data_IF_873506125530
#
_entry.id   IF_873506125530
#
_cell.length_a   1.000
_cell.length_b   1.000
_cell.length_c   1.000
_cell.angle_alpha   90.00
_cell.angle_beta   90.00
_cell.angle_gamma   90.00
#
_symmetry.space_group_name_H-M   'P 1'
#
loop_
_entity.id
_entity.type
_entity.pdbx_description
1 polymer ?
#
# COMPACT_ATOMS: atom_id res chain seq x y z
N UNK A 1 4.43 -65.02 -23.64
CA UNK A 1 3.58 -64.06 -23.40
C UNK A 1 4.10 -63.25 -22.42
N UNK A 2 5.26 -62.40 -22.23
CA UNK A 2 5.35 -61.56 -20.80
C UNK A 2 4.57 -60.38 -20.74
N UNK A 3 3.74 -60.47 -19.85
CA UNK A 3 3.09 -59.64 -19.11
C UNK A 3 4.05 -57.93 -18.69
N UNK A 4 4.15 -57.01 -19.50
CA UNK A 4 4.88 -56.23 -18.62
C UNK A 4 3.72 -55.19 -17.67
N UNK A 5 4.34 -55.36 -16.12
CA UNK A 5 3.71 -54.10 -15.55
C UNK A 5 3.74 -53.10 -15.54
N UNK A 6 3.16 -52.16 -16.08
CA UNK A 6 3.66 -50.15 -16.20
C UNK A 6 3.58 -50.16 -14.68
N UNK A 7 4.33 -49.73 -13.76
CA UNK A 7 4.31 -49.17 -12.28
C UNK A 7 4.12 -47.66 -12.45
N UNK A 8 2.89 -47.15 -12.36
CA UNK A 8 2.55 -45.33 -12.14
C UNK A 8 3.10 -45.27 -11.35
N UNK A 9 4.40 -44.48 -11.16
CA UNK A 9 4.49 -43.43 -9.61
C UNK A 9 3.81 -42.55 -9.69
N UNK A 10 2.74 -41.94 -9.22
CA UNK A 10 2.54 -40.63 -9.02
C UNK A 10 3.17 -39.71 -7.94
N UNK A 11 3.67 -39.17 -8.35
CA UNK A 11 4.12 -38.07 -7.54
C UNK A 11 3.25 -37.10 -7.10
N UNK A 12 2.61 -36.94 -5.99
CA UNK A 12 1.75 -36.22 -5.30
C UNK A 12 2.64 -34.92 -4.78
N UNK A 13 2.51 -34.04 -5.32
CA UNK A 13 3.16 -32.60 -5.22
C UNK A 13 1.97 -32.50 -3.94
N UNK A 14 2.77 -32.32 -2.64
CA UNK A 14 1.92 -31.77 -1.51
C UNK A 14 2.37 -30.35 -1.36
N UNK A 15 1.62 -29.54 -2.50
CA UNK A 15 1.58 -28.24 -2.17
C UNK A 15 1.65 -28.20 -0.58
N UNK A 16 2.11 -27.60 0.46
CA UNK A 16 2.21 -26.90 1.38
C UNK A 16 1.32 -25.63 1.35
N UNK A 17 -0.02 -25.55 1.82
CA UNK A 17 -0.55 -24.84 1.70
C UNK A 17 0.00 -23.92 3.21
N UNK A 18 0.95 -23.35 3.10
CA UNK A 18 1.22 -22.10 4.65
C UNK A 18 -0.01 -21.11 4.77
N UNK A 19 -0.68 -21.56 4.90
CA UNK A 19 -1.36 -20.72 5.68
C UNK A 19 -1.02 -19.17 6.83
N UNK A 20 -0.63 -17.70 5.89
CA UNK A 20 0.31 -16.94 6.56
C UNK A 20 -0.52 -16.38 7.94
N UNK A 21 0.46 -16.84 8.95
CA UNK A 21 0.31 -16.58 10.59
C UNK A 21 0.03 -14.90 10.65
N UNK A 22 -1.40 -14.34 10.27
CA UNK A 22 -1.75 -12.98 10.52
C UNK A 22 -1.18 -12.67 12.10
N UNK A 23 -1.22 -13.82 12.62
CA UNK A 23 -0.87 -13.11 14.01
C UNK A 23 0.08 -12.23 14.63
N UNK A 24 1.07 -12.48 13.75
CA UNK A 24 2.38 -11.64 13.71
C UNK A 24 2.08 -10.48 13.83
N UNK A 25 1.31 -10.03 12.95
CA UNK A 25 0.96 -8.48 12.91
C UNK A 25 0.31 -8.30 14.43
N UNK A 26 0.49 -7.46 15.53
CA UNK A 26 0.27 -7.02 16.98
C UNK A 26 -0.99 -6.07 16.10
N UNK A 27 -2.01 -6.32 17.17
CA UNK A 27 -2.95 -5.50 17.53
C UNK A 27 -2.55 -4.40 18.72
N UNK A 28 -2.80 -3.16 17.65
CA UNK A 28 -2.58 -1.51 18.21
C UNK A 28 -3.87 -0.43 18.01
N UNK A 29 -3.41 0.38 18.65
CA UNK A 29 -4.03 1.76 18.78
C UNK A 29 -3.59 3.06 19.08
N UNK A 30 -4.40 3.89 18.27
CA UNK A 30 -3.40 5.25 18.23
C UNK A 30 -4.55 6.09 18.64
N UNK A 31 -4.93 6.88 20.13
CA UNK A 31 -5.47 7.56 20.56
C UNK A 31 -5.00 9.33 20.05
N UNK A 32 -6.19 10.14 19.83
CA UNK A 32 -6.15 11.16 19.73
C UNK A 32 -7.11 12.09 20.02
N UNK A 33 -7.19 12.60 21.40
CA UNK A 33 -8.29 13.20 21.50
C UNK A 33 -9.16 12.21 22.05
N UNK A 34 -10.53 12.18 21.26
CA UNK A 34 -12.03 11.24 21.90
C UNK A 34 -11.59 9.86 20.98
N UNK A 35 -10.78 9.89 20.11
CA UNK A 35 -10.66 8.92 18.78
C UNK A 35 -9.80 8.39 18.95
N UNK A 36 -10.11 7.03 18.06
CA UNK A 36 -9.61 5.60 18.12
C UNK A 36 -8.91 5.52 16.49
N UNK A 37 -7.55 5.39 16.47
CA UNK A 37 -7.23 4.55 15.07
C UNK A 37 -6.68 3.09 15.68
N UNK A 38 -7.32 1.98 14.71
CA UNK A 38 -6.88 0.72 14.99
C UNK A 38 -6.26 0.58 14.15
N UNK A 39 -4.82 0.03 14.40
CA UNK A 39 -3.66 -0.36 13.58
C UNK A 39 -3.12 -2.20 13.72
N UNK A 40 -2.35 -2.32 12.98
CA UNK A 40 -1.94 -3.92 13.05
C UNK A 40 -0.08 -3.45 12.82
N UNK A 41 0.54 -3.85 13.43
CA UNK A 41 2.05 -3.61 13.38
C UNK A 41 3.08 -4.76 13.25
N UNK A 42 3.74 -5.49 12.17
CA UNK A 42 5.19 -6.04 12.28
C UNK A 42 5.92 -5.61 12.67
N UNK A 43 6.62 -6.22 13.67
CA UNK A 43 8.23 -5.66 13.80
C UNK A 43 9.12 -6.65 12.89
N UNK A 44 10.43 -6.21 13.00
CA UNK A 44 11.37 -6.24 12.32
C UNK A 44 11.63 -7.89 12.62
N UNK A 45 11.82 -9.08 11.82
CA UNK A 45 12.19 -10.45 12.69
C UNK A 45 13.76 -9.83 13.16
N UNK A 46 14.06 -10.60 14.60
CA UNK A 46 15.12 -10.09 15.07
C UNK A 46 15.24 -9.00 15.58
N UNK A 47 13.94 -8.36 16.04
CA UNK A 47 14.03 -7.10 15.91
C UNK A 47 14.77 -6.76 17.83
N UNK A 48 15.96 -5.97 17.42
CA UNK A 48 16.64 -5.16 18.64
C UNK A 48 16.43 -3.83 18.72
N UNK A 49 16.04 -3.65 19.50
CA UNK A 49 15.95 -2.23 20.31
C UNK A 49 16.86 -0.86 20.20
N UNK A 50 18.18 -1.47 20.12
CA UNK A 50 19.02 -0.36 19.63
C UNK A 50 19.77 -0.10 18.43
N UNK A 51 18.99 -0.72 17.10
CA UNK A 51 19.00 -0.45 16.04
C UNK A 51 17.89 0.41 15.40
N UNK A 52 18.15 0.79 13.98
CA UNK A 52 17.08 1.59 13.72
C UNK A 52 16.66 0.45 12.33
N UNK A 53 14.79 0.83 11.80
CA UNK A 53 14.54 -0.21 10.88
C UNK A 53 13.80 0.25 9.85
N UNK A 54 13.51 0.45 8.77
CA UNK A 54 12.46 1.10 7.97
C UNK A 54 11.43 1.20 8.42
N UNK A 55 10.41 1.87 7.96
CA UNK A 55 9.11 2.22 7.89
C UNK A 55 8.57 1.57 7.03
N UNK A 56 7.16 0.21 6.95
CA UNK A 56 6.10 0.68 5.61
C UNK A 56 5.43 0.76 6.22
N UNK A 57 3.76 2.06 6.03
CA UNK A 57 2.61 2.32 5.91
C UNK A 57 2.01 1.69 4.79
N UNK A 58 0.82 0.64 4.75
CA UNK A 58 -0.17 -0.02 3.35
C UNK A 58 -1.54 0.40 4.07
N UNK A 59 -2.30 0.93 3.20
CA UNK A 59 -3.42 1.31 3.06
C UNK A 59 -4.05 0.71 2.43
N UNK A 60 -5.31 0.30 3.25
CA UNK A 60 -6.50 -0.73 2.07
C UNK A 60 -7.43 -0.23 1.65
N UNK A 61 -8.24 -1.12 1.03
CA UNK A 61 -8.85 -0.74 0.18
C UNK A 61 -10.35 -0.14 0.84
N UNK A 62 -11.17 0.09 0.06
CA UNK A 62 -12.81 0.28 1.04
C UNK A 62 -13.27 -0.82 1.24
N UNK A 63 -13.20 -2.07 0.86
CA UNK A 63 -14.08 -2.91 1.25
C UNK A 63 -13.41 -3.65 2.59
N UNK A 64 -12.19 -3.18 3.27
CA UNK A 64 -11.34 -3.41 4.45
C UNK A 64 -11.94 -2.26 5.74
N UNK A 65 -12.94 -1.43 5.35
CA UNK A 65 -12.94 -0.47 6.51
C UNK A 65 -14.07 -1.51 7.57
N UNK A 66 -13.76 -0.70 8.24
CA UNK A 66 -14.26 -1.24 9.63
C UNK A 66 -13.72 -0.53 11.33
N UNK A 67 -13.57 -1.54 12.10
CA UNK A 67 -13.46 -1.28 13.84
C UNK A 67 -12.84 -3.09 14.62
N UNK A 68 -12.88 -3.52 13.64
CA UNK A 68 -12.31 -5.48 13.58
C UNK A 68 -10.90 -4.88 13.90
N UNK A 69 -10.21 -4.19 13.97
CA UNK A 69 -8.83 -4.78 14.16
C UNK A 69 -7.99 -5.47 12.87
N UNK A 70 -8.57 -5.94 11.84
CA UNK A 70 -8.27 -7.58 11.18
C UNK A 70 -8.32 -7.61 9.91
N UNK A 71 -9.78 -6.93 9.19
CA UNK A 71 -9.96 -6.39 7.61
C UNK A 71 -8.56 -5.97 7.40
N UNK A 72 -8.54 -4.72 7.18
CA UNK A 72 -7.18 -4.30 6.74
C UNK A 72 -5.95 -5.43 6.50
N UNK A 73 -5.56 -6.49 7.24
CA UNK A 73 -4.87 -7.46 6.83
C UNK A 73 -4.97 -8.48 5.41
N UNK A 74 -6.53 -8.31 5.13
CA UNK A 74 -6.82 -8.97 3.49
C UNK A 74 -5.68 -8.79 2.90
N UNK A 75 -5.54 -7.48 2.30
CA UNK A 75 -4.62 -7.47 1.22
C UNK A 75 -3.39 -7.00 1.47
N UNK A 76 -2.46 -7.56 0.56
CA UNK A 76 -1.07 -6.90 1.52
C UNK A 76 -0.27 -7.71 2.46
N UNK A 77 -0.79 -8.15 3.19
CA UNK A 77 -0.14 -8.25 4.69
C UNK A 77 0.87 -9.61 4.14
N UNK A 78 0.53 -10.41 3.31
CA UNK A 78 1.20 -11.26 3.07
C UNK A 78 2.56 -11.42 2.55
N UNK A 79 2.72 -9.90 1.44
CA UNK A 79 3.66 -9.57 0.88
C UNK A 79 4.99 -9.53 1.86
N UNK A 80 4.24 -9.07 2.78
CA UNK A 80 5.35 -8.77 4.16
C UNK A 80 5.95 -10.06 5.56
N UNK A 81 4.76 -11.08 5.15
CA UNK A 81 4.82 -12.37 6.22
C UNK A 81 5.69 -13.45 5.23
N UNK A 82 6.00 -13.00 4.04
CA UNK A 82 7.18 -14.08 3.25
C UNK A 82 8.42 -13.92 4.43
N UNK A 83 8.44 -15.34 4.34
CA UNK A 83 10.04 -15.46 5.35
C UNK A 83 11.26 -14.82 5.02
N UNK A 84 11.59 -14.94 3.13
CA UNK A 84 12.57 -14.48 2.82
C UNK A 84 12.64 -12.64 2.97
N UNK A 85 11.00 -12.24 2.33
CA UNK A 85 10.77 -10.95 2.65
C UNK A 85 11.40 -10.23 3.98
N UNK A 86 10.65 -11.02 4.77
CA UNK A 86 11.11 -10.42 6.00
C UNK A 86 12.30 -10.45 6.84
N UNK A 87 13.34 -11.99 6.33
CA UNK A 87 14.55 -11.45 6.45
C UNK A 87 15.74 -10.60 5.27
N UNK A 88 15.08 -10.55 4.66
CA UNK A 88 15.77 -9.58 3.30
C UNK A 88 16.13 -8.08 3.80
N UNK A 89 14.57 -7.99 3.93
CA UNK A 89 14.00 -6.25 4.81
C UNK A 89 13.17 -6.13 6.09
N UNK A 90 14.00 -6.38 6.75
CA UNK A 90 14.08 -6.29 7.85
C UNK A 90 13.07 -5.16 8.74
N UNK A 91 11.78 -4.64 8.40
CA UNK A 91 11.36 -3.32 8.91
C UNK A 91 9.62 -3.50 9.61
N UNK A 92 9.53 -2.81 10.01
CA UNK A 92 8.28 -1.81 10.83
C UNK A 92 7.44 -2.19 9.39
N UNK A 93 5.91 -3.04 9.50
CA UNK A 93 5.09 -2.71 8.46
C UNK A 93 3.78 -2.13 9.13
N UNK A 94 3.19 -1.05 9.02
CA UNK A 94 1.64 -0.91 10.08
C UNK A 94 1.01 -0.80 8.64
N UNK A 95 -0.06 -1.03 9.13
CA UNK A 95 -1.42 -1.53 8.47
C UNK A 95 -2.76 -0.61 9.46
N UNK A 96 -3.30 0.21 9.30
CA UNK A 96 -3.72 0.94 10.10
C UNK A 96 -5.21 0.60 9.08
N UNK A 97 -6.33 0.72 9.69
CA UNK A 97 -7.92 0.39 9.67
C UNK A 97 -8.90 1.70 10.16
N UNK A 98 -8.97 2.29 8.19
CA UNK A 98 -10.06 3.36 8.45
C UNK A 98 -11.60 3.06 8.65
N UNK A 99 -12.41 3.74 9.36
CA UNK A 99 -14.02 3.31 10.01
C UNK A 99 -14.77 3.49 8.79
N UNK A 100 -15.93 2.68 8.90
CA UNK A 100 -16.59 2.57 8.08
C UNK A 100 -17.66 3.96 7.14
N UNK A 101 -17.70 5.00 7.87
CA UNK A 101 -18.19 6.23 7.47
C UNK A 101 -16.96 7.16 6.94
N UNK A 102 -15.50 6.85 6.68
CA UNK A 102 -14.66 7.15 6.45
C UNK A 102 -14.05 6.65 5.38
N UNK A 103 -13.00 7.64 4.79
CA UNK A 103 -12.38 7.35 3.41
C UNK A 103 -10.81 7.36 3.65
N UNK A 104 -9.75 7.15 3.17
CA UNK A 104 -8.57 7.95 3.32
C UNK A 104 -8.40 9.34 2.40
N UNK A 105 -8.56 9.41 1.24
CA UNK A 105 -8.69 10.35 0.33
C UNK A 105 -10.07 11.26 0.82
N UNK A 106 -9.80 12.28 0.45
CA UNK A 106 -10.59 13.83 0.44
C UNK A 106 -11.20 13.62 -1.29
N UNK A 107 -11.98 12.87 -1.53
CA UNK A 107 -12.95 12.54 -2.82
C UNK A 107 -14.57 12.86 -2.61
N UNK A 108 -14.84 13.44 -3.80
CA UNK A 108 -15.85 13.53 -4.19
C UNK A 108 -16.46 12.80 -5.17
N UNK A 109 -17.35 11.65 -4.65
CA UNK A 109 -18.14 10.69 -5.82
C UNK A 109 -18.74 11.42 -7.22
N UNK A 110 -18.06 11.54 -8.27
CA UNK A 110 -19.58 12.55 -9.29
C UNK A 110 -20.36 11.87 -9.91
N UNK A 111 -20.02 10.34 -10.24
CA UNK A 111 -20.73 9.43 -10.77
C UNK A 111 -20.88 7.92 -10.14
N UNK A 112 -21.76 7.32 -10.39
CA UNK A 112 -21.53 5.78 -10.04
C UNK A 112 -21.11 4.99 -11.15
N UNK A 113 -20.37 4.08 -10.02
CA UNK A 113 -19.82 2.98 -11.67
C UNK A 113 -21.04 2.20 -12.23
N UNK A 114 -20.51 1.76 -13.60
CA UNK A 114 -21.78 1.17 -14.66
C UNK A 114 -20.73 -0.09 -15.00
N UNK A 115 -21.15 -1.27 -15.80
CA UNK A 115 -20.65 -2.03 -16.28
C UNK A 115 -19.59 -1.62 -17.33
N UNK A 116 -19.85 -0.53 -17.80
CA UNK A 116 -18.62 0.23 -19.03
C UNK A 116 -18.38 1.59 -18.30
N UNK A 117 -18.23 1.89 -17.26
CA UNK A 117 -17.75 3.38 -16.93
C UNK A 117 -17.53 2.94 -15.41
N UNK A 118 -15.99 3.35 -15.00
CA UNK A 118 -15.88 3.14 -13.39
C UNK A 118 -16.19 4.31 -13.09
N UNK A 119 -16.32 4.39 -11.77
CA UNK A 119 -16.67 5.46 -10.90
C UNK A 119 -15.40 6.63 -11.30
N UNK A 120 -16.20 8.18 -11.62
CA UNK A 120 -15.43 9.08 -11.18
C UNK A 120 -15.51 9.86 -10.13
N UNK A 121 -14.24 10.14 -9.72
CA UNK A 121 -13.36 11.13 -8.37
C UNK A 121 -13.24 12.35 -8.64
N UNK A 122 -13.43 13.26 -7.91
CA UNK A 122 -12.98 14.31 -7.81
C UNK A 122 -11.92 14.68 -6.69
N UNK A 123 -10.58 14.45 -6.66
CA UNK A 123 -9.84 14.83 -5.43
C UNK A 123 -9.75 16.46 -4.96
N UNK A 124 -9.87 16.05 -4.17
CA UNK A 124 -10.41 17.38 -3.11
C UNK A 124 -8.91 18.25 -2.62
N UNK A 125 -8.54 19.20 -2.92
CA UNK A 125 -7.14 19.87 -2.13
C UNK A 125 -7.21 20.96 -1.13
N UNK A 126 -8.38 21.50 -1.29
CA UNK A 126 -8.81 23.11 -0.61
C UNK A 126 -9.47 22.47 0.90
N UNK A 127 -9.59 21.14 1.43
CA UNK A 127 -10.37 20.99 2.49
C UNK A 127 -8.97 20.18 3.49
N UNK A 128 -9.53 19.77 4.59
CA UNK A 128 -8.51 19.11 5.52
C UNK A 128 -8.55 17.74 5.23
N UNK A 129 -8.30 17.26 6.18
CA UNK A 129 -7.57 15.54 5.30
C UNK A 129 -8.90 15.06 6.14
N UNK A 130 -9.51 14.26 5.83
CA UNK A 130 -10.36 13.22 6.30
C UNK A 130 -10.09 12.58 7.76
N UNK A 131 -10.88 12.41 8.62
CA UNK A 131 -10.30 12.43 10.74
C UNK A 131 -9.21 10.79 10.26
N UNK A 132 -9.72 9.80 10.04
CA UNK A 132 -8.92 8.68 9.81
C UNK A 132 -7.38 8.74 9.06
N UNK A 133 -6.85 9.26 7.74
CA UNK A 133 -5.93 10.14 7.15
C UNK A 133 -5.25 10.84 8.54
N UNK A 134 -5.99 11.71 8.90
CA UNK A 134 -5.10 12.34 9.54
C UNK A 134 -4.51 12.12 10.79
N UNK A 135 -5.14 11.16 11.55
CA UNK A 135 -4.69 9.85 12.50
C UNK A 135 -3.76 9.15 11.93
N UNK A 136 -3.43 8.60 11.31
CA UNK A 136 -2.52 8.31 10.49
C UNK A 136 -1.52 9.18 10.48
N UNK A 137 -1.56 10.11 9.75
CA UNK A 137 -0.54 11.26 9.65
C UNK A 137 0.04 11.65 11.02
N UNK A 138 -0.44 11.31 12.04
CA UNK A 138 -0.02 11.78 13.33
C UNK A 138 0.47 10.66 14.15
N UNK A 139 -0.18 8.95 13.42
CA UNK A 139 0.57 7.89 13.97
C UNK A 139 2.23 7.74 13.31
N UNK A 140 2.14 8.48 12.39
CA UNK A 140 3.28 8.32 11.28
C UNK A 140 4.54 9.25 11.77
N UNK A 141 4.18 10.50 12.22
CA UNK A 141 4.90 11.45 13.23
C UNK A 141 5.39 11.13 14.42
N UNK A 142 4.79 10.25 14.95
CA UNK A 142 5.25 9.69 16.06
C UNK A 142 6.00 8.18 16.09
N UNK A 143 5.88 7.63 15.11
CA UNK A 143 7.07 6.63 14.45
C UNK A 143 8.10 7.54 14.25
N UNK A 144 8.23 8.20 12.91
CA UNK A 144 9.17 9.33 12.89
C UNK A 144 10.44 9.46 14.12
N UNK A 145 9.77 10.00 15.06
CA UNK A 145 10.59 10.84 15.61
C UNK A 145 11.29 9.28 16.94
N UNK A 146 10.69 7.96 16.96
CA UNK A 146 11.16 6.93 17.72
C UNK A 146 12.39 6.55 17.33
N UNK A 147 13.09 6.10 18.45
CA UNK A 147 14.98 6.02 18.00
C UNK A 147 14.82 4.66 17.45
N UNK A 148 14.24 3.79 17.25
CA UNK A 148 14.06 2.72 16.22
C UNK A 148 13.53 2.32 14.94
N UNK A 149 13.14 3.79 14.76
CA UNK A 149 12.78 4.09 13.14
C UNK A 149 13.84 4.47 12.70
N UNK A 150 14.20 4.41 11.35
CA UNK A 150 14.83 5.21 10.30
C UNK A 150 13.89 6.14 9.74
N UNK A 151 13.90 7.35 10.24
CA UNK A 151 13.32 8.43 9.56
C UNK A 151 13.62 8.82 8.28
N UNK A 152 14.71 8.55 7.10
CA UNK A 152 15.02 8.42 6.20
C UNK A 152 14.76 7.35 5.37
N UNK A 153 14.02 6.46 5.74
CA UNK A 153 13.37 5.46 5.26
C UNK A 153 11.86 4.83 5.51
N UNK A 154 11.08 5.70 5.50
CA UNK A 154 9.66 5.82 5.66
C UNK A 154 9.25 5.50 4.00
N UNK A 155 7.88 4.46 3.74
CA UNK A 155 7.57 4.83 2.78
C UNK A 155 6.05 4.19 3.13
N UNK A 156 4.88 4.50 1.90
CA UNK A 156 3.64 4.71 1.93
C UNK A 156 3.49 3.84 0.43
N UNK A 157 2.35 2.83 1.02
CA UNK A 157 1.55 2.34 -0.25
C UNK A 157 0.02 2.34 0.02
N UNK A 158 -0.43 1.60 -0.82
CA UNK A 158 -2.05 1.41 -0.65
C UNK A 158 -2.56 1.00 -2.24
N UNK A 159 -3.92 0.22 -1.89
CA UNK A 159 -4.44 -0.33 -2.96
C UNK A 159 -5.84 0.38 -2.55
N UNK A 160 -6.69 0.72 -4.22
CA UNK A 160 -7.52 1.27 -4.18
C UNK A 160 -7.98 2.70 -3.53
N UNK A 161 -8.97 2.73 -2.37
CA UNK A 161 -9.09 3.37 -1.63
C UNK A 161 -7.71 3.86 -1.01
N UNK A 162 -7.03 3.16 -0.47
CA UNK A 162 -5.49 3.02 -0.01
C UNK A 162 -4.73 3.67 -1.22
N UNK A 163 -4.94 3.48 -2.38
CA UNK A 163 -3.77 4.23 -3.17
C UNK A 163 -4.14 5.44 -3.46
N UNK A 164 -5.08 6.03 -3.21
CA UNK A 164 -5.73 7.13 -3.64
C UNK A 164 -5.39 8.12 -2.25
N UNK A 165 -5.12 7.09 -0.96
CA UNK A 165 -4.51 7.82 0.13
C UNK A 165 -3.18 7.72 0.18
N UNK A 166 -2.70 7.17 -0.68
CA UNK A 166 -0.91 7.19 -0.76
C UNK A 166 -1.03 8.67 -1.71
N UNK A 167 -1.48 8.80 -2.75
CA UNK A 167 -1.45 10.17 -3.35
C UNK A 167 -1.40 11.18 -2.32
N UNK A 168 -2.64 11.18 -1.76
CA UNK A 168 -3.13 12.47 -0.37
C UNK A 168 -2.18 12.56 0.90
N UNK A 169 -1.60 11.67 1.14
CA UNK A 169 -0.09 11.42 2.59
C UNK A 169 1.07 12.25 1.57
N UNK A 170 0.83 11.92 0.33
CA UNK A 170 2.25 12.32 -0.45
C UNK A 170 2.90 13.99 -0.52
N UNK A 171 1.03 14.76 -1.11
CA UNK A 171 1.13 15.88 -1.13
C UNK A 171 0.98 16.45 0.85
N UNK A 172 0.11 16.33 1.18
CA UNK A 172 -0.21 16.68 2.86
C UNK A 172 1.51 16.53 3.33
N UNK A 173 2.27 15.95 3.33
CA UNK A 173 3.25 15.21 4.05
C UNK A 173 4.51 15.47 2.98
N UNK A 174 4.67 16.39 2.20
CA UNK A 174 5.73 16.55 1.27
C UNK A 174 7.13 16.09 2.21
N UNK A 175 8.24 15.81 1.21
CA UNK A 175 9.57 15.65 1.83
C UNK A 175 9.02 14.43 3.07
N UNK A 176 8.51 14.20 3.82
CA UNK A 176 8.04 12.58 4.78
C UNK A 176 7.99 11.26 3.94
N UNK A 177 8.41 11.03 3.45
CA UNK A 177 8.76 9.60 2.33
C UNK A 177 9.83 9.73 1.46
N UNK A 178 10.19 8.79 2.00
CA UNK A 178 11.40 8.23 0.51
C UNK A 178 10.63 7.05 -0.63
N UNK A 179 9.90 6.86 -0.34
CA UNK A 179 9.32 6.29 -1.52
C UNK A 179 8.08 5.79 -1.48
N UNK A 180 7.20 5.51 -2.60
CA UNK A 180 5.25 5.05 -2.70
C UNK A 180 5.41 4.41 -3.58
N UNK A 181 4.20 3.32 -3.22
CA UNK A 181 3.50 2.43 -4.10
C UNK A 181 2.21 2.35 -4.29
N UNK A 182 1.53 3.34 -4.91
CA UNK A 182 -0.24 3.27 -5.05
C UNK A 182 -0.41 2.59 -6.15
N UNK A 183 -1.59 1.67 -5.70
CA UNK A 183 -1.88 0.28 -6.46
C UNK A 183 -3.43 0.94 -6.61
N UNK A 184 -3.96 0.47 -7.99
CA UNK A 184 -5.45 1.01 -8.81
C UNK A 184 -5.99 2.23 -7.95
N UNK A 185 -5.57 3.33 -7.37
CA UNK A 185 -6.21 4.60 -7.07
C UNK A 185 -5.74 5.84 -8.25
N UNK A 186 -6.04 6.71 -7.74
CA UNK A 186 -5.91 8.12 -8.64
C UNK A 186 -5.15 9.18 -7.27
N UNK A 187 -4.92 10.71 -7.81
CA UNK A 187 -5.29 11.53 -6.72
C UNK A 187 -5.10 12.88 -7.87
N UNK A 188 -5.44 13.96 -7.03
CA UNK A 188 -5.05 15.76 -7.97
C UNK A 188 -3.96 15.55 -8.49
N UNK A 189 -3.79 15.50 -9.88
CA UNK A 189 -2.48 16.05 -10.46
C UNK A 189 -1.61 17.34 -10.47
N UNK A 190 -2.45 18.01 -10.34
CA UNK A 190 -1.73 19.41 -9.65
C UNK A 190 -1.28 19.73 -8.25
N UNK A 191 -1.62 18.59 -7.65
CA UNK A 191 -0.47 18.28 -6.54
C UNK A 191 0.89 17.94 -6.55
N UNK A 192 1.37 17.37 -7.68
CA UNK A 192 2.39 16.48 -8.09
C UNK A 192 3.57 17.36 -8.02
N UNK A 193 3.63 19.27 -8.08
CA UNK A 193 4.81 19.73 -8.09
C UNK A 193 4.58 20.13 -6.39
N UNK A 194 4.52 19.49 -5.43
CA UNK A 194 4.41 19.40 -4.09
C UNK A 194 5.59 18.44 -3.42
N UNK A 195 5.60 17.39 -4.18
CA UNK A 195 6.23 16.82 -3.87
C UNK A 195 6.75 15.48 -5.01
N UNK A 196 6.91 16.05 -6.17
CA UNK A 196 7.58 14.86 -7.17
C UNK A 196 8.87 15.34 -7.01
N UNK A 197 9.42 16.14 -7.15
CA UNK A 197 11.17 16.34 -7.39
C UNK A 197 12.14 15.75 -7.04
N UNK A 198 12.39 14.73 -7.86
CA UNK A 198 13.49 13.88 -7.56
C UNK A 198 12.55 12.02 -6.62
N UNK A 199 11.26 12.58 -6.47
CA UNK A 199 10.74 11.71 -5.68
C UNK A 199 10.21 10.19 -6.32
N UNK A 200 10.74 9.69 -5.92
CA UNK A 200 11.00 7.75 -6.79
C UNK A 200 9.44 7.60 -5.98
N UNK A 201 8.92 6.76 -6.99
CA UNK A 201 7.18 6.58 -6.97
C UNK A 201 6.44 5.43 -7.73
N UNK A 202 6.61 4.10 -7.57
CA UNK A 202 6.46 2.87 -8.54
C UNK A 202 4.57 2.75 -8.39
N UNK A 203 4.03 3.40 -9.66
CA UNK A 203 2.74 3.46 -9.74
C UNK A 203 2.09 2.17 -10.14
N UNK A 204 0.87 1.17 -10.02
CA UNK A 204 0.27 -0.27 -10.88
C UNK A 204 -1.14 0.27 -10.72
N UNK A 205 -1.39 0.09 -11.91
CA UNK A 205 -3.19 -0.34 -12.14
C UNK A 205 -3.23 -1.52 -12.86
N UNK A 206 -4.45 -2.13 -13.52
CA UNK A 206 -5.01 -2.91 -14.41
C UNK A 206 -5.46 -1.95 -15.81
N UNK A 207 -5.10 -2.09 -16.88
CA UNK A 207 -5.98 -1.18 -18.02
C UNK A 207 -7.55 -1.21 -18.15
N UNK A 208 -7.97 -2.45 -17.91
CA UNK A 208 -9.91 -2.85 -17.69
C UNK A 208 -10.09 -2.81 -16.19
N UNK A 209 -9.53 -1.61 -15.77
CA UNK A 209 -10.35 -1.79 -14.24
C UNK A 209 -11.67 -0.77 -14.53
N UNK A 210 -12.56 -1.65 -13.98
CA UNK A 210 -14.16 -1.40 -13.89
C UNK A 210 -14.46 -0.33 -12.66
N UNK A 211 -13.72 0.04 -11.75
CA UNK A 211 -14.04 0.62 -10.41
C UNK A 211 -13.68 1.88 -10.04
N UNK A 212 -12.05 1.95 -10.56
CA UNK A 212 -11.16 3.33 -10.77
C UNK A 212 -10.68 3.21 -11.79
N UNK A 213 -10.41 4.58 -12.31
CA UNK A 213 -10.38 4.49 -14.18
C UNK A 213 -8.78 4.47 -14.30
N UNK A 214 -7.75 3.65 -14.95
CA UNK A 214 -7.25 3.48 -14.97
C UNK A 214 -6.33 5.12 -15.83
N UNK A 215 -7.02 6.25 -15.98
CA UNK A 215 -7.13 7.46 -16.48
C UNK A 215 -6.37 8.09 -15.27
N UNK A 216 -7.04 7.58 -13.77
CA UNK A 216 -6.17 8.49 -12.85
C UNK A 216 -5.31 8.65 -12.39
N UNK A 217 -4.75 6.69 -12.56
CA UNK A 217 -3.08 6.48 -12.66
C UNK A 217 -2.07 6.93 -13.46
N UNK A 218 -2.96 7.18 -14.89
CA UNK A 218 -2.34 7.43 -16.18
C UNK A 218 -1.86 9.17 -15.84
N UNK A 219 -2.87 9.73 -15.34
CA UNK A 219 -2.64 11.49 -14.86
C UNK A 219 -1.42 11.97 -13.87
N UNK A 220 -1.72 11.18 -13.00
CA UNK A 220 -0.68 11.21 -12.06
C UNK A 220 0.64 10.86 -12.35
N UNK A 221 0.57 9.71 -13.29
CA UNK A 221 1.92 9.34 -13.37
C UNK A 221 2.91 10.46 -14.53
N UNK A 222 1.92 11.08 -15.37
CA UNK A 222 1.84 11.81 -16.39
C UNK A 222 2.41 13.49 -15.33
N UNK A 223 1.51 13.74 -14.62
CA UNK A 223 2.10 15.11 -13.55
C UNK A 223 3.49 14.85 -13.11
N UNK A 224 2.91 13.56 -12.69
CA UNK A 224 4.85 13.76 -11.44
C UNK A 224 6.18 13.68 -12.67
N UNK A 225 5.75 12.87 -13.83
CA UNK A 225 7.04 13.13 -14.58
C UNK A 225 7.63 14.21 -14.63
N UNK A 226 5.89 15.11 -15.10
CA UNK A 226 6.20 16.63 -15.58
C UNK A 226 6.58 17.66 -14.07
N UNK A 227 6.66 16.97 -13.11
CA UNK A 227 7.06 17.22 -11.82
C UNK A 227 8.81 16.84 -11.58
N UNK A 228 9.18 15.94 -12.49
CA UNK A 228 10.72 15.57 -12.08
C UNK A 228 10.71 14.57 -11.28
N UNK A 229 9.67 13.78 -11.15
CA UNK A 229 9.30 13.12 -10.27
C UNK A 229 10.70 11.63 -11.01
N UNK A 230 10.89 10.32 -9.96
CA UNK A 230 11.37 8.75 -10.60
C UNK A 230 10.36 8.01 -10.61
N UNK A 231 9.59 8.45 -11.80
CA UNK A 231 8.46 7.49 -12.00
C UNK A 231 8.07 6.19 -12.69
N UNK A 232 8.50 5.25 -11.99
CA UNK A 232 7.73 3.41 -12.44
C UNK A 232 6.19 3.49 -12.65
N UNK A 233 6.19 3.37 -14.12
CA UNK A 233 4.35 3.36 -13.94
C UNK A 233 4.24 1.80 -14.63
N UNK A 234 3.30 0.46 -14.09
CA UNK A 234 3.48 -0.80 -14.81
C UNK A 234 1.78 -0.70 -14.75
N UNK A 235 1.45 -0.59 -15.91
CA UNK A 235 -0.15 -1.29 -16.28
C UNK A 235 -0.17 -2.39 -16.82
N UNK A 236 -1.24 -3.19 -16.13
CA UNK A 236 -1.28 -4.79 -16.74
C UNK A 236 -2.63 -4.65 -17.71
N UNK A 237 -2.04 -5.03 -18.78
CA UNK A 237 -3.08 -5.93 -19.81
C UNK A 237 -4.13 -6.88 -19.02
N UNK A 238 -5.42 -6.08 -19.61
CA UNK A 238 -6.76 -7.21 -19.63
C UNK A 238 -6.56 -7.41 -17.99
N UNK A 239 -6.10 -6.13 -16.85
CA UNK A 239 -6.25 -6.79 -15.65
C UNK A 239 -7.70 -6.01 -15.40
N UNK A 240 -8.40 -6.86 -14.06
CA UNK A 240 -9.27 -5.72 -13.69
C UNK A 240 -9.02 -4.70 -12.68
N UNK A 241 -10.04 -4.52 -11.39
CA UNK A 241 -9.47 -4.06 -10.42
C UNK A 241 -8.32 -4.26 -9.40
N UNK A 242 -8.28 -6.11 -9.42
CA UNK A 242 -7.43 -6.59 -8.74
C UNK A 242 -5.95 -6.90 -8.85
N UNK A 243 -5.69 -5.53 -9.35
CA UNK A 243 -4.02 -5.32 -9.95
C UNK A 243 -3.28 -5.72 -8.56
N UNK A 244 -3.47 -5.23 -7.53
CA UNK A 244 -2.80 -5.33 -6.27
C UNK A 244 -2.26 -6.79 -6.34
N UNK A 245 -3.12 -8.25 -6.91
CA UNK A 245 -2.71 -9.45 -7.13
C UNK A 245 -1.03 -9.74 -7.85
N UNK A 246 -1.11 -9.14 -9.16
CA UNK A 246 -0.22 -8.31 -9.76
C UNK A 246 1.34 -7.91 -9.26
N UNK A 247 0.89 -6.62 -8.72
CA UNK A 247 1.44 -5.80 -7.98
C UNK A 247 2.66 -6.47 -6.46
N UNK A 248 1.67 -7.29 -6.06
CA UNK A 248 2.71 -8.19 -5.21
C UNK A 248 2.90 -9.15 -5.71
N UNK A 249 2.90 -9.81 -7.06
CA UNK A 249 3.92 -10.43 -7.38
C UNK A 249 5.56 -9.92 -7.99
N UNK A 250 5.63 -8.70 -8.51
CA UNK A 250 6.39 -7.63 -9.07
C UNK A 250 7.66 -8.33 -7.76
N UNK A 251 8.81 -9.07 -8.60
CA UNK A 251 9.89 -9.45 -7.90
C UNK A 251 10.89 -8.81 -7.72
N UNK A 252 10.87 -7.17 -8.33
CA UNK A 252 11.79 -5.90 -8.10
C UNK A 252 11.22 -4.82 -6.57
N UNK A 253 9.70 -4.69 -6.31
CA UNK A 253 9.11 -4.16 -5.64
C UNK A 253 9.81 -3.59 -4.40
N UNK A 254 9.86 -5.05 -3.22
CA UNK A 254 10.50 -4.94 -2.56
C UNK A 254 12.34 -4.40 -2.21
N UNK A 255 12.17 -4.71 -3.45
CA UNK A 255 14.13 -4.18 -3.40
C UNK A 255 14.63 -3.27 -4.00
N UNK A 256 13.69 -2.49 -4.93
CA UNK A 256 13.53 -1.61 -5.02
C UNK A 256 13.21 -0.28 -4.40
N UNK A 257 11.95 -0.69 -3.60
CA UNK A 257 11.50 0.18 -2.48
C UNK A 257 12.31 0.13 -1.52
N UNK A 258 13.21 -0.68 -0.54
CA UNK A 258 13.93 -0.68 0.21
C UNK A 258 15.38 -0.23 -0.01
N UNK A 259 15.78 0.40 -1.12
CA UNK A 259 16.86 0.86 -2.03
C UNK A 259 16.61 2.22 -1.67
N UNK A 260 15.56 2.89 -1.66
CA UNK A 260 15.16 4.56 -1.68
C UNK A 260 15.38 5.24 0.07
N UNK A 261 15.96 6.12 -0.53
CA UNK A 261 16.50 7.23 1.01
C UNK A 261 16.39 8.47 0.96
N UNK A 262 15.33 9.17 1.41
CA UNK A 262 15.38 10.95 1.86
C UNK A 262 16.38 11.12 2.10
N UNK A 263 16.75 12.01 1.19
CA UNK A 263 18.08 12.90 1.47
C UNK A 263 17.92 13.99 2.70
#
# INVERSE_FOLDING_TARGET
MKKICFLLIVCAYVTDSFSQDLSKFEKRIHVVGFDTLHYRILFPVSYDSTKQYPLVVFLHGAAHRGKDNQRQLTNGASLFLKEENRKQFPSFVIFPQCTLNDFWARTRILNTATDSTPFKFDYLTDVPMNKGLGMVSQLLDSFATSKNVNSKQVYVGGLSMGGMGTFELLWRKPGFFAAAFPICGGGNPTTASLYGKAFPIWIFHGDTDPVVSVNDSRKMAAALKAADAKVIYTEYPGVKHESWKKAFQEPQLLSWLFKQRRS
#
